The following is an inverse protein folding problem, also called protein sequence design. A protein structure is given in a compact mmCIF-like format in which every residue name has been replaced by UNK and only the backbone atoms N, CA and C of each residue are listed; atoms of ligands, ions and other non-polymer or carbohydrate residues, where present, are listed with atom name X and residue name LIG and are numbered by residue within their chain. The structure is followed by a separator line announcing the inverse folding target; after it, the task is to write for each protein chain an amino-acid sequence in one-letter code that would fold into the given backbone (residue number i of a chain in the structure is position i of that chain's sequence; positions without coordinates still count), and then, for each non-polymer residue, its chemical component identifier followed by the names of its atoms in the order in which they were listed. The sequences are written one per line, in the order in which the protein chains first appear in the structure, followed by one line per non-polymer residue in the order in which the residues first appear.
data_IF_053680891643
#
_entry.id   IF_053680891643
#
_cell.length_a   1.000
_cell.length_b   1.000
_cell.length_c   1.000
_cell.angle_alpha   90.00
_cell.angle_beta   90.00
_cell.angle_gamma   90.00
#
_symmetry.space_group_name_H-M   'P 1'
#
loop_
_entity.id
_entity.type
_entity.pdbx_description
1 polymer ?
#
# COMPACT_ATOMS: atom_id res chain seq x y z
N UNK A 1 21.11 16.68 4.37
CA UNK A 1 20.23 15.65 4.38
C UNK A 1 18.86 16.57 3.39
N UNK A 2 18.71 16.59 2.25
CA UNK A 2 17.62 17.88 1.68
C UNK A 2 16.17 17.07 2.23
N UNK A 3 15.62 18.23 3.13
CA UNK A 3 13.82 17.66 3.87
C UNK A 3 13.59 17.71 2.81
N UNK A 4 12.64 16.77 2.43
CA UNK A 4 11.45 16.75 0.96
C UNK A 4 10.64 18.08 1.39
N UNK A 5 10.12 19.25 0.28
CA UNK A 5 8.94 19.95 1.10
C UNK A 5 7.58 19.60 0.80
N UNK A 6 7.19 18.01 0.86
CA UNK A 6 6.59 17.36 1.18
C UNK A 6 6.87 15.96 2.50
N UNK A 7 6.55 15.72 3.71
CA UNK A 7 6.58 14.43 4.05
C UNK A 7 6.42 13.53 3.37
N UNK A 8 5.37 13.16 2.23
CA UNK A 8 5.27 12.31 1.97
C UNK A 8 6.23 11.84 0.66
N UNK A 9 6.57 12.99 0.11
CA UNK A 9 7.74 12.29 -0.87
C UNK A 9 8.66 11.76 -0.78
N UNK A 10 8.78 10.74 -1.70
CA UNK A 10 10.20 9.75 -2.25
C UNK A 10 11.59 10.89 -2.37
N UNK A 11 12.67 10.25 -2.04
CA UNK A 11 13.79 11.08 -1.97
C UNK A 11 14.72 11.45 -3.64
N UNK A 12 14.04 10.18 -4.31
CA UNK A 12 14.33 10.63 -5.85
C UNK A 12 13.35 9.16 -6.47
N UNK A 13 13.39 9.55 -7.75
CA UNK A 13 12.45 8.58 -8.69
C UNK A 13 12.88 7.18 -8.17
N UNK A 14 14.61 6.75 -8.65
CA UNK A 14 14.97 5.56 -8.19
C UNK A 14 14.33 5.12 -6.64
N UNK A 15 14.77 6.04 -5.70
CA UNK A 15 14.11 5.69 -4.35
C UNK A 15 12.20 4.94 -4.64
N UNK A 16 11.74 5.35 -5.21
CA UNK A 16 10.40 5.27 -5.72
C UNK A 16 9.95 3.82 -5.99
N UNK A 17 10.75 3.50 -6.97
CA UNK A 17 10.40 2.48 -8.05
C UNK A 17 11.23 1.17 -7.50
N UNK A 18 12.22 1.22 -6.39
CA UNK A 18 12.49 0.44 -5.67
C UNK A 18 11.28 0.04 -4.54
N UNK A 19 10.68 0.68 -4.09
CA UNK A 19 9.86 0.82 -2.82
C UNK A 19 8.70 0.45 -3.53
N UNK A 20 8.27 0.57 -4.58
CA UNK A 20 7.01 -0.21 -5.44
C UNK A 20 7.65 -1.19 -5.90
N UNK A 21 8.76 -1.72 -6.60
CA UNK A 21 9.27 -3.40 -6.67
C UNK A 21 9.39 -4.01 -5.37
N UNK A 22 9.47 -3.59 -4.58
CA UNK A 22 9.93 -5.10 -3.02
C UNK A 22 8.11 -4.62 -2.69
N UNK A 23 7.36 -3.54 -2.50
CA UNK A 23 6.20 -3.99 -2.60
C UNK A 23 5.10 -4.84 -3.31
N UNK A 24 5.48 -4.93 -4.13
CA UNK A 24 4.71 -6.19 -5.45
C UNK A 24 5.50 -6.97 -5.04
N UNK A 25 6.59 -7.35 -4.85
CA UNK A 25 7.11 -8.51 -4.79
C UNK A 25 6.88 -9.09 -3.37
N UNK A 26 6.03 -8.28 -2.22
CA UNK A 26 6.05 -9.14 -1.08
C UNK A 26 4.33 -9.49 -1.22
N UNK A 27 3.60 -8.38 -1.77
CA UNK A 27 2.53 -8.56 -2.17
C UNK A 27 2.04 -10.18 -2.71
N UNK A 28 3.35 -10.42 -4.05
CA UNK A 28 2.71 -11.26 -4.60
C UNK A 28 3.66 -12.87 -4.34
N UNK A 29 4.71 -12.64 -3.31
CA UNK A 29 5.59 -14.02 -3.29
C UNK A 29 5.07 -14.18 -1.49
N UNK A 30 4.63 -13.60 -0.69
CA UNK A 30 4.49 -13.60 0.77
C UNK A 30 3.44 -13.27 1.89
N UNK A 31 2.51 -12.52 0.48
CA UNK A 31 1.00 -13.15 0.99
C UNK A 31 0.19 -13.77 1.29
N UNK A 32 -0.48 -14.29 2.51
CA UNK A 32 -0.74 -15.57 2.56
C UNK A 32 -2.15 -16.19 1.73
N UNK A 33 -2.71 -15.46 0.84
CA UNK A 33 -4.10 -15.53 0.17
C UNK A 33 -3.98 -14.71 -1.18
N UNK A 34 -4.38 -14.61 -2.30
CA UNK A 34 -4.95 -13.66 -3.59
C UNK A 34 -5.48 -12.64 -2.90
N UNK A 35 -5.06 -11.31 -3.24
CA UNK A 35 -5.40 -10.23 -3.04
C UNK A 35 -5.64 -9.26 -4.77
N UNK A 36 -6.32 -8.77 -4.39
CA UNK A 36 -7.15 -7.52 -5.84
C UNK A 36 -6.23 -6.15 -4.91
N UNK A 37 -5.16 -5.65 -5.77
CA UNK A 37 -4.74 -4.38 -5.80
C UNK A 37 -5.43 -3.35 -6.12
N UNK A 38 -6.23 -2.53 -5.75
CA UNK A 38 -7.07 -1.39 -6.35
C UNK A 38 -7.19 -0.17 -5.68
N UNK A 39 -7.01 1.06 -6.75
CA UNK A 39 -6.71 2.44 -6.36
C UNK A 39 -8.18 2.92 -6.06
N UNK A 40 -8.71 3.50 -5.32
CA UNK A 40 -9.72 3.99 -4.88
C UNK A 40 -9.35 5.56 -4.64
N UNK A 41 -10.19 6.73 -5.53
CA UNK A 41 -10.25 7.56 -5.87
C UNK A 41 -10.89 8.15 -4.39
N UNK A 42 -9.86 9.61 -3.34
CA UNK A 42 -10.81 10.43 -2.55
C UNK A 42 -10.35 11.43 -2.74
N UNK A 43 -11.55 12.15 -1.87
CA UNK A 43 -11.01 13.87 -1.83
C UNK A 43 -9.50 13.96 -1.68
N UNK A 44 -9.00 13.44 -0.90
CA UNK A 44 -7.31 13.76 -0.33
C UNK A 44 -6.72 13.03 -0.98
N UNK A 45 -6.53 12.38 -2.01
CA UNK A 45 -5.96 11.92 -3.47
C UNK A 45 -6.34 10.39 -3.67
N UNK A 46 -5.68 9.52 -4.32
CA UNK A 46 -5.74 7.82 -4.51
C UNK A 46 -5.03 7.11 -3.24
N UNK A 47 -6.05 6.39 -2.83
CA UNK A 47 -5.70 5.60 -2.09
C UNK A 47 -5.64 4.14 -2.54
N UNK A 48 -4.35 3.19 -2.71
CA UNK A 48 -4.20 1.87 -2.64
C UNK A 48 -4.42 0.81 -1.30
N UNK A 49 -5.52 0.56 -1.83
CA UNK A 49 -5.89 -0.63 -1.02
C UNK A 49 -5.76 -2.21 -1.02
N UNK A 50 -5.64 -3.21 -0.95
CA UNK A 50 -5.46 -4.70 -0.90
C UNK A 50 -6.65 -5.81 -0.45
N UNK A 51 -7.61 -6.15 -1.51
CA UNK A 51 -8.89 -6.69 -1.06
C UNK A 51 -8.66 -8.16 -0.77
N UNK A 52 -9.05 -8.75 -0.32
CA UNK A 52 -8.70 -10.42 0.48
C UNK A 52 -10.21 -10.65 0.71
N UNK A 53 -10.15 -12.40 -0.24
CA UNK A 53 -11.43 -12.88 0.89
C UNK A 53 -12.34 -12.80 0.16
N UNK A 54 -13.82 -13.55 0.11
CA UNK A 54 -14.68 -13.53 -0.31
C UNK A 54 -16.13 -12.22 -0.92
N UNK A 55 -16.83 -11.98 -2.13
CA UNK A 55 -16.63 -11.13 -2.47
C UNK A 55 -18.47 -10.71 -1.73
N UNK A 56 -18.80 -11.79 -0.90
CA UNK A 56 -19.95 -11.40 -0.06
C UNK A 56 -19.89 -11.87 1.14
N UNK A 57 -20.60 -10.84 1.85
CA UNK A 57 -20.46 -10.89 3.74
C UNK A 57 -20.38 -9.72 4.02
N UNK A 58 -20.23 -9.69 5.32
CA UNK A 58 -19.61 -8.23 6.17
C UNK A 58 -18.19 -8.13 6.02
N UNK A 59 -17.99 -6.86 5.29
CA UNK A 59 -16.60 -7.02 5.27
C UNK A 59 -15.73 -5.96 6.45
N UNK A 60 -14.72 -6.52 6.63
CA UNK A 60 -13.76 -6.29 7.42
C UNK A 60 -12.64 -5.35 6.62
N UNK A 61 -12.37 -4.15 7.54
CA UNK A 61 -11.15 -2.98 7.20
C UNK A 61 -10.29 -3.16 8.36
N UNK A 62 -8.93 -3.42 7.69
CA UNK A 62 -7.74 -3.05 8.24
C UNK A 62 -7.13 -1.74 7.98
N UNK A 63 -6.66 -1.04 8.78
CA UNK A 63 -6.02 0.08 8.92
C UNK A 63 -4.29 -0.59 9.62
N UNK A 64 -3.38 -0.31 8.97
CA UNK A 64 -1.77 -0.10 9.41
C UNK A 64 -2.04 0.77 10.74
N UNK A 65 -0.59 0.42 11.62
CA UNK A 65 -0.80 1.20 12.26
C UNK A 65 0.28 2.36 12.26
N UNK A 66 0.32 3.59 13.12
CA UNK A 66 1.35 4.82 12.58
C UNK A 66 2.46 4.66 12.15
N UNK A 67 3.40 4.96 10.48
CA UNK A 67 4.65 4.19 10.36
C UNK A 67 4.74 3.08 9.80
N UNK A 68 3.83 2.07 9.89
CA UNK A 68 3.43 0.68 8.78
C UNK A 68 2.79 1.04 7.66
N UNK A 69 2.79 -0.06 6.79
CA UNK A 69 1.15 0.34 5.46
C UNK A 69 0.75 -1.53 5.65
N UNK A 70 0.19 -1.46 4.51
CA UNK A 70 -1.14 -2.31 4.07
C UNK A 70 0.26 -4.26 4.63
N UNK A 71 1.51 -4.11 4.33
CA UNK A 71 2.10 -5.23 4.51
C UNK A 71 2.51 -5.45 5.83
N UNK A 72 1.90 -4.73 6.78
CA UNK A 72 2.27 -4.92 7.72
C UNK A 72 1.63 -6.39 8.73
N UNK A 73 0.28 -6.67 7.89
CA UNK A 73 -0.70 -7.67 7.79
C UNK A 73 -0.71 -8.78 7.63
#
# INVERSE_FOLDING_TARGET
MRTPDRPSAFTSDSARDKYFVTYDRVIGELWPVPVDAIDVETRAGSVRIHRAGPAEGDPVVLLAGASGNALAW
#
